data_IF_038153291299
#
_entry.id   IF_038153291299
#
_cell.length_a   1.000
_cell.length_b   1.000
_cell.length_c   1.000
_cell.angle_alpha   90.00
_cell.angle_beta   90.00
_cell.angle_gamma   90.00
#
_symmetry.space_group_name_H-M   'P 1'
#
loop_
_entity.id
_entity.type
_entity.pdbx_description
1 polymer ?
#
# COMPACT_ATOMS: atom_id res chain seq x y z
N UNK A 1 -13.18 -2.89 7.89
CA UNK A 1 -12.98 -1.58 9.08
C UNK A 1 -13.40 -0.15 8.29
N UNK A 2 -13.31 0.12 7.17
CA UNK A 2 -13.58 1.29 6.34
C UNK A 2 -15.25 1.46 5.90
N UNK A 3 -15.20 0.05 5.82
CA UNK A 3 -17.23 -0.27 5.43
C UNK A 3 -18.17 0.03 6.36
N UNK A 4 -17.28 -0.34 7.39
CA UNK A 4 -18.59 -0.18 9.04
C UNK A 4 -18.75 0.86 9.28
N UNK A 5 -17.31 1.57 8.81
CA UNK A 5 -17.52 3.09 9.19
C UNK A 5 -17.75 4.55 8.09
N UNK A 6 -17.83 3.88 7.14
CA UNK A 6 -18.59 4.56 5.98
C UNK A 6 -18.81 6.40 6.39
N UNK A 7 -20.10 6.40 6.83
CA UNK A 7 -20.18 7.67 7.22
C UNK A 7 -19.65 8.26 7.99
N UNK A 8 -18.85 7.68 9.12
CA UNK A 8 -17.62 8.45 10.13
C UNK A 8 -16.75 8.73 9.02
N UNK A 9 -15.87 8.17 8.14
CA UNK A 9 -14.91 8.20 7.15
C UNK A 9 -14.97 9.41 6.48
N UNK A 10 -16.18 9.27 5.93
CA UNK A 10 -16.84 10.45 4.75
C UNK A 10 -16.87 12.32 5.82
N UNK A 11 -17.35 11.66 6.72
CA UNK A 11 -17.45 12.85 7.71
C UNK A 11 -16.05 13.24 7.88
N UNK A 12 -15.44 13.05 8.29
CA UNK A 12 -14.16 12.93 8.59
C UNK A 12 -13.34 13.63 7.90
N UNK A 13 -13.39 12.97 6.27
CA UNK A 13 -12.30 13.17 5.03
C UNK A 13 -12.92 14.98 5.10
N UNK A 14 -13.90 14.83 5.02
CA UNK A 14 -14.48 16.59 4.55
C UNK A 14 -15.31 17.44 5.43
N UNK A 15 -15.06 17.27 6.95
CA UNK A 15 -14.68 17.89 8.20
C UNK A 15 -13.56 18.11 8.10
N UNK A 16 -12.35 17.67 8.37
CA UNK A 16 -11.06 17.78 8.27
C UNK A 16 -10.72 18.31 7.42
N UNK A 17 -9.11 18.82 7.44
CA UNK A 17 -8.04 19.17 6.68
C UNK A 17 -8.18 18.05 5.41
N UNK A 18 -8.08 17.87 4.12
CA UNK A 18 -7.64 16.55 3.24
C UNK A 18 -6.80 16.34 3.16
N UNK A 19 -5.39 17.43 3.83
CA UNK A 19 -4.03 17.11 4.01
C UNK A 19 -3.68 16.31 4.83
N UNK A 20 -4.53 16.64 6.13
CA UNK A 20 -4.16 15.77 7.13
C UNK A 20 -4.45 14.57 7.01
N UNK A 21 -5.87 14.19 6.05
CA UNK A 21 -6.35 12.97 5.89
C UNK A 21 -5.26 12.09 4.88
N UNK A 22 -4.62 12.59 4.12
CA UNK A 22 -3.86 12.49 3.22
C UNK A 22 -2.57 12.20 3.77
N UNK A 23 -2.25 12.83 4.62
CA UNK A 23 -0.43 12.47 5.57
C UNK A 23 -0.90 11.37 6.24
N UNK A 24 -2.03 11.22 6.72
CA UNK A 24 -2.25 9.93 7.88
C UNK A 24 -2.29 9.00 7.02
N UNK A 25 -2.91 8.49 5.93
CA UNK A 25 -2.65 7.64 4.95
C UNK A 25 -1.94 7.34 4.54
N UNK A 26 -0.77 8.44 4.04
CA UNK A 26 0.53 8.17 3.65
C UNK A 26 1.45 7.48 4.23
N UNK A 27 1.37 7.89 5.86
CA UNK A 27 1.92 7.42 6.99
C UNK A 27 1.92 5.79 7.38
N UNK A 28 0.76 5.58 7.84
CA UNK A 28 0.15 3.99 7.49
C UNK A 28 0.49 3.60 6.54
N UNK A 29 0.25 3.57 5.10
CA UNK A 29 0.85 3.06 4.09
C UNK A 29 2.06 2.81 4.14
N UNK A 30 2.75 3.82 4.39
CA UNK A 30 4.25 3.60 4.41
C UNK A 30 5.06 2.69 5.03
N UNK A 31 4.20 2.77 6.30
CA UNK A 31 4.57 1.53 7.27
C UNK A 31 4.27 0.05 7.27
N UNK A 32 2.85 0.29 6.76
CA UNK A 32 2.86 -1.20 6.26
C UNK A 32 3.39 -1.58 5.61
N UNK A 33 3.69 -0.91 4.30
CA UNK A 33 4.49 -1.39 3.09
C UNK A 33 5.69 -1.87 3.19
N UNK A 34 6.46 -0.79 4.26
CA UNK A 34 7.95 -1.46 4.44
C UNK A 34 7.80 -2.01 5.63
N UNK A 35 7.21 -2.86 6.51
CA UNK A 35 7.18 -4.13 6.92
C UNK A 35 6.81 -5.55 6.17
N UNK A 36 6.23 -5.04 5.08
CA UNK A 36 6.19 -6.45 4.02
C UNK A 36 7.39 -6.75 3.18
N UNK A 37 7.84 -5.28 2.69
CA UNK A 37 9.16 -5.27 2.03
C UNK A 37 9.74 -5.60 2.59
N UNK A 38 9.98 -5.76 3.99
CA UNK A 38 11.11 -6.39 4.84
C UNK A 38 11.47 -7.43 4.66
N UNK A 39 9.82 -8.23 5.20
CA UNK A 39 9.85 -9.38 5.48
C UNK A 39 9.97 -10.35 3.74
N UNK A 40 9.31 -9.77 2.62
CA UNK A 40 9.73 -10.53 1.55
C UNK A 40 11.37 -10.20 1.35
N UNK A 41 11.85 -9.33 1.56
CA UNK A 41 13.18 -8.89 1.33
C UNK A 41 14.52 -10.05 1.86
N UNK A 42 13.87 -10.96 3.06
CA UNK A 42 14.48 -11.42 3.80
C UNK A 42 14.44 -13.29 2.89
N UNK A 43 13.02 -13.16 2.53
CA UNK A 43 12.77 -14.62 2.42
C UNK A 43 13.68 -14.64 0.67
N UNK A 44 13.77 -13.28 0.20
CA UNK A 44 14.16 -13.88 -1.36
C UNK A 44 15.63 -13.46 -1.16
N UNK A 45 16.44 -12.83 -0.08
CA UNK A 45 17.77 -13.10 0.39
C UNK A 45 18.04 -14.18 0.66
N UNK A 46 17.06 -14.91 1.07
CA UNK A 46 17.67 -16.26 1.93
C UNK A 46 17.57 -17.25 0.70
N UNK A 47 16.93 -17.29 -0.26
CA UNK A 47 16.31 -18.14 -1.22
C UNK A 47 17.29 -18.16 -2.44
N UNK A 48 18.00 -16.44 -2.70
CA UNK A 48 19.10 -16.63 -3.98
C UNK A 48 20.03 -16.35 -3.22
N UNK A 49 20.14 -16.22 -2.12
CA UNK A 49 21.66 -15.91 -1.61
C UNK A 49 22.56 -14.78 -2.12
N UNK A 50 21.32 -13.94 -2.11
CA UNK A 50 21.98 -11.90 -2.66
C UNK A 50 21.48 -11.31 -1.69
N UNK A 51 21.51 -10.18 -1.79
CA UNK A 51 20.89 -9.04 -0.77
C UNK A 51 20.41 -7.76 -2.12
N UNK A 52 19.07 -7.08 -1.55
CA UNK A 52 18.45 -6.47 -1.97
C UNK A 52 18.86 -4.88 -1.33
N UNK A 53 19.30 -3.98 -2.10
CA UNK A 53 20.04 -2.87 -1.13
C UNK A 53 18.63 -1.69 -0.59
N UNK A 54 18.80 -1.63 0.13
CA UNK A 54 17.86 -0.36 0.70
C UNK A 54 17.22 0.48 -0.26
N UNK A 55 17.90 1.36 -0.97
CA UNK A 55 17.46 2.40 -1.86
C UNK A 55 16.76 1.37 -3.38
N UNK A 56 16.52 0.02 -3.08
CA UNK A 56 15.33 -0.66 -3.97
C UNK A 56 14.37 -0.89 -3.18
N UNK A 57 14.44 -1.37 -1.44
CA UNK A 57 14.02 -1.61 -0.76
C UNK A 57 13.16 -0.57 -1.16
N UNK A 58 13.48 0.71 -0.58
CA UNK A 58 12.63 1.88 -0.72
C UNK A 58 12.09 2.25 -1.77
N UNK A 59 12.26 2.29 -3.33
CA UNK A 59 11.78 2.24 -4.22
C UNK A 59 10.28 1.60 -4.30
N UNK A 60 10.67 0.13 -4.00
CA UNK A 60 9.74 -0.81 -3.66
C UNK A 60 8.75 -0.18 -3.06
N UNK A 61 8.52 0.35 -1.53
CA UNK A 61 7.58 1.00 -0.69
C UNK A 61 6.93 2.13 -1.61
N UNK A 62 7.65 2.94 -1.55
CA UNK A 62 7.45 4.35 -2.18
C UNK A 62 6.26 4.13 -3.63
N UNK A 63 6.81 3.02 -4.21
CA UNK A 63 5.61 3.02 -5.44
C UNK A 63 4.62 2.39 -4.85
N UNK A 64 4.21 1.24 -4.16
CA UNK A 64 3.39 0.58 -3.37
C UNK A 64 3.02 1.53 -2.57
N UNK A 65 3.00 2.26 -1.87
CA UNK A 65 2.72 3.39 -0.73
C UNK A 65 1.52 4.63 -1.99
N UNK A 66 2.34 4.89 -2.66
CA UNK A 66 1.78 5.76 -3.23
C UNK A 66 0.31 5.47 -4.17
N UNK A 67 0.76 4.11 -4.77
CA UNK A 67 -0.35 3.56 -5.44
C UNK A 67 -1.69 3.11 -4.36
N UNK A 68 -1.49 3.08 -3.23
CA UNK A 68 -2.38 2.35 -2.47
C UNK A 68 -2.74 3.38 -2.05
N UNK A 69 -2.20 4.61 -1.30
CA UNK A 69 -2.79 6.01 -1.50
C UNK A 69 -3.50 6.35 -2.34
N UNK A 70 -3.23 6.47 -3.70
CA UNK A 70 -4.14 7.11 -4.30
C UNK A 70 -5.50 6.42 -4.88
N UNK A 71 -5.07 5.14 -4.38
CA UNK A 71 -6.80 4.17 -5.20
C UNK A 71 -7.67 4.77 -3.88
N UNK A 72 -7.45 4.67 -1.97
CA UNK A 72 -8.16 4.92 -1.78
C UNK A 72 -8.69 6.31 -1.59
N UNK A 73 -7.52 7.43 -2.01
CA UNK A 73 -7.85 8.94 -1.61
C UNK A 73 -9.25 8.76 -3.11
N UNK A 74 -9.04 8.34 -4.29
CA UNK A 74 -10.00 8.00 -5.49
C UNK A 74 -11.12 7.55 -4.86
N UNK A 75 -11.64 6.16 -3.88
CA UNK A 75 -12.28 5.94 -3.58
C UNK A 75 -13.35 6.82 -2.62
N UNK A 76 -12.85 7.75 -1.78
CA UNK A 76 -13.23 8.53 -0.64
C UNK A 76 -13.84 9.99 -1.71
N UNK A 77 -12.89 10.30 -2.92
CA UNK A 77 -13.24 11.55 -3.57
C UNK A 77 -14.54 11.00 -4.27
N UNK A 78 -14.81 9.82 -4.66
CA UNK A 78 -15.82 9.25 -5.31
C UNK A 78 -17.42 8.72 -4.60
N UNK A 79 -17.60 9.32 -3.27
CA UNK A 79 -18.21 9.19 -2.41
C UNK A 79 -17.81 7.63 -1.73
N UNK A 80 -16.92 7.16 -1.49
CA UNK A 80 -17.36 5.46 -1.28
C UNK A 80 -18.16 4.80 -2.00
N UNK A 81 -18.43 4.80 -2.73
CA UNK A 81 -19.45 3.81 -3.41
C UNK A 81 -18.86 2.52 -3.58
N UNK A 82 -17.93 2.40 -4.09
CA UNK A 82 -17.40 1.12 -3.76
C UNK A 82 -17.15 -0.07 -3.26
N UNK A 83 -17.15 -1.21 -3.17
CA UNK A 83 -16.87 -2.59 -1.98
C UNK A 83 -15.60 -1.82 -1.74
N UNK A 84 -14.77 -1.49 -0.68
CA UNK A 84 -13.76 -1.44 -0.18
C UNK A 84 -12.69 -2.79 -0.47
N UNK A 85 -13.60 -3.71 0.66
CA UNK A 85 -12.95 -5.07 0.64
C UNK A 85 -12.77 -5.60 -0.90
N UNK A 86 -13.61 -5.64 -1.79
CA UNK A 86 -13.61 -5.89 -3.26
C UNK A 86 -12.44 -5.57 -3.70
N UNK A 87 -12.30 -4.15 -3.75
CA UNK A 87 -11.31 -3.76 -4.34
C UNK A 87 -9.95 -3.93 -3.92
N UNK A 88 -9.80 -3.96 -2.62
CA UNK A 88 -8.17 -5.22 -2.11
C UNK A 88 -8.30 -6.15 -2.35
N UNK A 89 -9.12 -6.97 -2.52
CA UNK A 89 -9.06 -8.32 -2.95
C UNK A 89 -8.65 -8.60 -4.34
N UNK A 90 -8.94 -7.55 -5.39
CA UNK A 90 -8.91 -7.63 -6.73
C UNK A 90 -7.63 -6.89 -6.83
N UNK A 91 -6.97 -5.95 -6.38
CA UNK A 91 -5.64 -5.50 -5.92
C UNK A 91 -5.03 -6.47 -5.51
N UNK A 92 -4.99 -7.36 -4.92
CA UNK A 92 -4.07 -8.39 -4.00
C UNK A 92 -4.38 -9.58 -5.48
N UNK A 93 -5.70 -10.04 -6.22
CA UNK A 93 -5.26 -10.48 -7.17
C UNK A 93 -4.46 -10.57 -8.12
N UNK A 94 -4.52 -9.26 -9.03
CA UNK A 94 -4.23 -8.71 -9.90
C UNK A 94 -2.31 -8.80 -9.82
N UNK A 95 -1.86 -8.27 -8.50
CA UNK A 95 -0.45 -7.72 -8.33
C UNK A 95 -0.04 -8.88 -7.71
N UNK A 96 -0.57 -10.20 -7.10
CA UNK A 96 0.18 -11.41 -6.59
C UNK A 96 1.08 -11.54 -6.96
N UNK A 97 2.64 -11.90 -6.05
CA UNK A 97 3.57 -12.21 -6.03
C UNK A 97 4.46 -10.94 -6.86
N UNK A 98 4.18 -9.60 -7.62
CA UNK A 98 4.68 -8.82 -8.31
C UNK A 98 6.08 -8.31 -7.24
N UNK A 99 5.43 -7.89 -6.15
CA UNK A 99 6.49 -7.64 -5.10
C UNK A 99 8.00 -8.17 -5.03
N UNK A 100 7.29 -9.33 -4.76
CA UNK A 100 8.54 -10.77 -4.39
C UNK A 100 9.41 -11.04 -5.64
N UNK A 101 8.73 -10.94 -6.91
CA UNK A 101 9.21 -11.08 -8.31
C UNK A 101 9.80 -9.83 -8.67
N UNK A 102 9.82 -8.24 -8.17
CA UNK A 102 10.60 -7.25 -8.26
C UNK A 102 11.93 -7.24 -7.40
N UNK A 103 11.81 -7.88 -6.45
CA UNK A 103 12.87 -8.03 -5.18
C UNK A 103 13.91 -8.79 -5.82
N UNK A 104 13.28 -9.96 -6.14
CA UNK A 104 14.17 -11.06 -6.60
C UNK A 104 14.93 -10.78 -7.89
N UNK A 105 14.06 -9.75 -8.50
CA UNK A 105 14.77 -8.68 -9.80
C UNK A 105 16.05 -8.26 -9.90
N UNK A 106 16.04 -7.46 -8.81
CA UNK A 106 16.87 -6.33 -8.31
C UNK A 106 17.70 -6.92 -7.61
N UNK A 107 17.57 -8.24 -6.69
CA UNK A 107 18.98 -8.74 -6.09
C UNK A 107 20.16 -9.00 -6.36
N UNK A 108 21.39 -8.84 -5.93
CA UNK A 108 22.60 -8.55 -6.50
C UNK A 108 23.21 -9.22 -5.30
#
# INVERSE_FOLDING_TARGET
>A
FALENKRLVYHIYNSVSRERVERYLYSIAGEVMRLYVSRITEQVEHAAHKKVFPEDQKMVVDFYKFALVGMILDWLNTGMKKDPEGLIRRVGEIFHGNIEAALTRVAR
#
